data_IF_218422226048
#
_entry.id   IF_218422226048
#
_cell.length_a   1.000
_cell.length_b   1.000
_cell.length_c   1.000
_cell.angle_alpha   90.00
_cell.angle_beta   90.00
_cell.angle_gamma   90.00
#
_symmetry.space_group_name_H-M   'P 1'
#
loop_
_entity.id
_entity.type
_entity.pdbx_description
1 polymer ?
#
# COMPACT_ATOMS: atom_id res chain seq x y z
N UNK A 1 11.61 15.56 -0.60
CA UNK A 1 12.30 15.97 0.71
C UNK A 1 11.00 14.97 1.29
N UNK A 2 12.08 14.16 2.11
CA UNK A 2 11.48 12.70 2.57
C UNK A 2 10.86 13.15 4.12
N UNK A 3 9.39 13.07 3.99
CA UNK A 3 8.80 12.11 5.24
C UNK A 3 9.96 11.05 5.62
N UNK A 4 10.15 11.00 6.77
CA UNK A 4 10.88 9.73 7.58
C UNK A 4 10.54 8.51 7.40
N UNK A 5 11.19 7.24 7.08
CA UNK A 5 11.28 6.07 6.41
C UNK A 5 10.04 4.91 6.07
N UNK A 6 8.84 5.84 6.25
CA UNK A 6 8.05 5.10 5.92
C UNK A 6 7.87 4.10 4.52
N UNK A 7 7.47 2.83 4.80
CA UNK A 7 7.63 1.82 4.07
C UNK A 7 6.58 2.22 2.88
N UNK A 8 6.66 1.52 1.97
CA UNK A 8 5.01 1.89 0.77
C UNK A 8 3.87 1.43 1.64
N UNK A 9 4.21 0.13 2.49
CA UNK A 9 2.45 -0.14 3.19
C UNK A 9 2.22 0.90 3.76
N UNK A 10 2.63 1.40 4.50
CA UNK A 10 3.21 2.23 6.05
C UNK A 10 2.42 3.60 4.99
N UNK A 11 2.86 3.69 4.11
CA UNK A 11 2.20 5.49 3.16
C UNK A 11 0.85 5.08 3.07
N UNK A 12 0.67 3.84 2.50
CA UNK A 12 -0.59 3.43 1.46
C UNK A 12 -1.45 3.42 2.21
N UNK A 13 -1.13 2.93 4.30
CA UNK A 13 -2.57 2.59 4.73
C UNK A 13 -2.94 3.98 5.53
N UNK A 14 -1.72 4.91 5.81
CA UNK A 14 -2.21 6.70 6.03
C UNK A 14 -3.01 7.07 4.82
N UNK A 15 -2.85 7.14 3.75
CA UNK A 15 -3.74 8.05 2.55
C UNK A 15 -4.72 7.02 2.45
N UNK A 16 -4.66 5.86 3.02
CA UNK A 16 -6.28 5.22 3.09
C UNK A 16 -6.80 5.43 4.06
N UNK A 17 -6.75 6.11 4.97
CA UNK A 17 -6.82 6.53 6.19
C UNK A 17 -8.48 7.66 5.97
N UNK A 18 -8.27 8.80 5.25
CA UNK A 18 -9.12 9.39 4.97
C UNK A 18 -10.21 9.81 3.96
N UNK A 19 -10.30 8.93 2.96
CA UNK A 19 -10.85 9.16 1.83
C UNK A 19 -12.48 8.66 1.51
N UNK A 20 -12.83 8.55 3.26
CA UNK A 20 -13.96 8.30 3.78
C UNK A 20 -14.40 9.60 4.46
N UNK A 21 -15.34 10.60 4.12
CA UNK A 21 -15.02 11.56 4.88
C UNK A 21 -16.01 11.95 6.35
N UNK A 22 -16.09 12.57 6.90
CA UNK A 22 -17.04 12.75 8.00
C UNK A 22 -18.10 11.53 9.02
N UNK A 23 -18.79 11.45 7.11
CA UNK A 23 -20.20 10.40 7.35
C UNK A 23 -19.85 9.38 7.29
N UNK A 24 -18.60 8.72 7.30
CA UNK A 24 -17.92 7.06 7.45
C UNK A 24 -17.75 6.85 8.33
N UNK A 25 -19.08 6.40 9.20
CA UNK A 25 -18.77 5.42 10.63
C UNK A 25 -17.78 4.49 10.47
N UNK A 26 -17.10 3.88 11.17
CA UNK A 26 -16.51 3.06 11.35
C UNK A 26 -15.40 3.03 10.04
N UNK A 27 -14.07 3.63 9.38
CA UNK A 27 -12.99 3.27 8.89
C UNK A 27 -13.35 2.27 7.37
N UNK A 28 -13.57 2.87 6.42
CA UNK A 28 -13.32 2.19 5.14
C UNK A 28 -12.08 1.15 4.80
N UNK A 29 -12.18 -0.02 5.32
CA UNK A 29 -10.77 -0.53 5.58
C UNK A 29 -10.19 -0.87 4.16
N UNK A 30 -9.55 -0.43 3.59
CA UNK A 30 -8.62 -0.36 1.96
C UNK A 30 -7.51 -1.15 2.67
N UNK A 31 -7.76 -2.76 2.62
CA UNK A 31 -6.25 -3.46 2.92
C UNK A 31 -5.68 -3.73 1.49
N UNK A 32 -6.62 -4.07 0.35
CA UNK A 32 -5.77 -3.75 -1.14
C UNK A 32 -4.66 -2.75 -1.15
N UNK A 33 -4.73 -1.54 -1.06
CA UNK A 33 -3.86 -1.39 -1.84
C UNK A 33 -2.41 -0.67 -0.81
N UNK A 34 -2.61 -0.94 0.36
CA UNK A 34 -1.33 -1.47 1.30
C UNK A 34 -0.77 -2.95 1.31
N UNK A 35 -1.39 -3.85 1.02
CA UNK A 35 -0.85 -5.31 0.42
C UNK A 35 -0.16 -5.21 -0.79
N UNK A 36 -0.85 -4.17 -1.65
CA UNK A 36 -0.11 -4.33 -3.37
C UNK A 36 1.10 -3.58 -2.87
N UNK A 37 1.33 -2.21 -1.80
CA UNK A 37 2.46 -1.37 -1.62
C UNK A 37 3.39 -2.38 -1.03
N UNK A 38 2.95 -3.68 0.17
CA UNK A 38 3.86 -4.37 0.31
C UNK A 38 4.36 -5.29 -0.41
N UNK A 39 4.06 -5.94 -1.53
CA UNK A 39 4.33 -6.78 -2.35
C UNK A 39 5.43 -6.29 -3.08
N UNK A 40 5.53 -4.95 -3.65
CA UNK A 40 5.83 -4.06 -4.91
C UNK A 40 7.43 -3.89 -3.71
N UNK A 41 7.31 -3.82 -2.19
CA UNK A 41 8.32 -3.05 -1.53
C UNK A 41 9.36 -4.57 -1.35
N UNK A 42 8.52 -5.84 -1.50
CA UNK A 42 9.57 -7.21 -1.02
C UNK A 42 9.57 -7.38 -2.69
N UNK A 43 9.47 -7.01 -3.60
CA UNK A 43 10.00 -7.31 -5.11
C UNK A 43 11.13 -6.24 -5.18
N UNK A 44 11.03 -5.16 -5.28
CA UNK A 44 12.16 -3.80 -5.16
C UNK A 44 13.28 -4.51 -3.96
N UNK A 45 12.79 -5.34 -2.86
CA UNK A 45 13.84 -5.46 -2.35
C UNK A 45 14.80 -7.27 -2.60
N UNK A 46 14.40 -7.45 -3.34
CA UNK A 46 14.64 -8.66 -4.31
C UNK A 46 14.38 -9.71 -3.29
N UNK A 47 13.65 -9.63 -2.54
CA UNK A 47 12.58 -10.73 -1.48
C UNK A 47 11.70 -11.87 -2.37
N UNK A 48 11.09 -10.86 -3.29
CA UNK A 48 10.38 -12.17 -4.50
C UNK A 48 10.33 -11.53 -5.57
N UNK A 49 10.36 -12.64 -6.56
CA UNK A 49 10.43 -12.70 -7.97
C UNK A 49 9.75 -12.85 -8.76
N UNK A 50 9.53 -12.71 -10.14
CA UNK A 50 8.23 -12.84 -10.68
C UNK A 50 8.60 -14.29 -11.48
N UNK A 51 8.28 -15.52 -11.18
CA UNK A 51 8.48 -16.77 -11.68
C UNK A 51 7.05 -16.93 -13.16
N UNK A 52 6.65 -16.44 -14.23
CA UNK A 52 5.90 -17.03 -14.84
C UNK A 52 4.66 -16.33 -14.15
N UNK A 53 4.91 -14.90 -13.88
CA UNK A 53 3.15 -14.24 -13.55
C UNK A 53 3.08 -14.35 -12.17
N UNK A 54 3.65 -15.43 -11.21
CA UNK A 54 3.78 -15.95 -9.95
C UNK A 54 4.89 -15.10 -8.72
N UNK A 55 4.27 -14.53 -7.92
CA UNK A 55 4.88 -14.09 -7.05
C UNK A 55 5.86 -15.43 -6.22
N UNK A 56 6.88 -15.55 -6.46
CA UNK A 56 7.98 -16.70 -5.80
C UNK A 56 8.73 -15.98 -4.62
N UNK A 57 9.38 -16.61 -3.38
CA UNK A 57 10.13 -16.28 -2.39
C UNK A 57 11.30 -16.42 -3.07
N UNK A 58 12.30 -15.66 -3.24
CA UNK A 58 14.06 -15.97 -3.43
C UNK A 58 14.71 -16.94 -2.39
N UNK A 59 14.21 -16.41 -0.96
CA UNK A 59 15.03 -17.64 -0.39
C UNK A 59 13.79 -17.77 0.99
N UNK A 60 14.28 -19.19 1.70
CA UNK A 60 13.66 -19.67 2.53
C UNK A 60 14.24 -18.56 4.20
N UNK A 61 15.04 -18.23 4.05
CA UNK A 61 15.65 -17.62 5.09
C UNK A 61 15.90 -16.26 5.04
N UNK A 62 15.30 -15.64 4.37
CA UNK A 62 15.73 -14.14 3.73
C UNK A 62 14.88 -13.21 4.62
N UNK A 63 14.91 -12.00 5.16
CA UNK A 63 13.83 -11.44 5.90
C UNK A 63 13.97 -9.55 5.15
N UNK A 64 13.18 -9.40 5.38
CA UNK A 64 12.79 -7.50 5.16
C UNK A 64 13.74 -6.57 6.56
N UNK A 65 13.81 -7.35 7.58
CA UNK A 65 13.67 -6.34 8.31
C UNK A 65 13.01 -5.53 8.86
N UNK A 66 10.95 -6.20 8.50
CA UNK A 66 10.38 -5.07 8.55
C UNK A 66 9.28 -6.21 8.99
N UNK A 67 8.23 -5.92 10.55
CA UNK A 67 7.52 -7.23 10.36
C UNK A 67 5.96 -7.35 10.14
N UNK A 68 5.74 -6.00 9.18
CA UNK A 68 4.88 -6.47 8.45
C UNK A 68 4.93 -7.19 7.06
N UNK A 69 6.28 -6.36 6.59
CA UNK A 69 6.85 -7.43 4.76
C UNK A 69 7.46 -8.86 5.51
N UNK A 70 7.95 -9.16 6.61
CA UNK A 70 8.30 -10.40 7.29
C UNK A 70 7.00 -11.69 7.30
N UNK A 71 5.44 -10.73 7.62
CA UNK A 71 4.68 -11.65 7.91
C UNK A 71 3.95 -11.99 6.76
N UNK A 72 3.65 -11.28 5.02
CA UNK A 72 3.53 -11.07 3.94
C UNK A 72 4.76 -12.69 3.77
N UNK A 73 5.97 -11.81 3.46
CA UNK A 73 6.63 -12.97 2.89
C UNK A 73 6.31 -14.40 3.82
N UNK A 74 6.67 -14.57 4.91
CA UNK A 74 6.60 -16.06 5.53
C UNK A 74 4.57 -16.42 4.83
N UNK A 75 4.22 -15.53 4.99
CA UNK A 75 2.42 -16.63 4.21
C UNK A 75 2.60 -16.48 2.62
N UNK A 76 3.61 -15.78 1.81
CA UNK A 76 4.02 -16.68 0.66
C UNK A 76 4.56 -17.43 0.64
N UNK A 77 5.76 -17.73 1.62
CA UNK A 77 6.54 -19.35 1.32
C UNK A 77 5.49 -20.45 1.99
N UNK A 78 4.69 -20.56 2.97
CA UNK A 78 4.10 -20.93 3.58
C UNK A 78 2.73 -21.59 2.56
N UNK A 79 2.13 -20.79 1.35
CA UNK A 79 0.77 -20.90 1.00
C UNK A 79 1.06 -21.33 -1.09
N UNK A 80 0.26 -22.28 -1.55
CA UNK A 80 0.77 -22.48 -2.61
C UNK A 80 0.92 -21.27 -3.59
N UNK A 81 1.41 -21.58 -4.45
CA UNK A 81 1.88 -20.68 -5.53
C UNK A 81 1.00 -19.98 -6.36
N UNK A 82 1.22 -18.43 -6.27
CA UNK A 82 0.07 -17.79 -6.56
C UNK A 82 -0.09 -16.67 -7.31
N UNK A 83 -0.71 -15.85 -8.76
CA UNK A 83 -0.15 -14.91 -9.17
C UNK A 83 -0.07 -13.36 -8.68
N UNK A 84 0.59 -12.61 -8.51
CA UNK A 84 0.72 -11.36 -8.18
C UNK A 84 -0.46 -10.55 -7.95
N UNK A 85 -1.72 -10.71 -8.81
CA UNK A 85 -3.16 -9.98 -8.83
C UNK A 85 -3.93 -10.91 -7.64
N UNK A 86 -3.36 -11.98 -7.20
CA UNK A 86 -4.23 -12.68 -6.33
C UNK A 86 -3.95 -12.38 -4.69
N UNK A 87 -2.82 -11.84 -4.57
CA UNK A 87 -1.97 -12.09 -3.94
C UNK A 87 -2.69 -10.68 -3.03
N UNK A 88 -3.15 -9.54 -4.00
CA UNK A 88 -3.42 -8.25 -3.80
C UNK A 88 -4.64 -8.62 -2.96
N UNK A 89 -5.70 -9.58 -2.91
CA UNK A 89 -6.37 -9.47 -2.14
C UNK A 89 -6.71 -10.81 -1.21
N UNK A 90 -5.79 -11.95 -1.38
CA UNK A 90 -5.77 -13.06 -0.51
C UNK A 90 -5.09 -12.74 0.78
N UNK A 91 -5.95 -12.68 1.59
CA UNK A 91 -5.22 -12.55 3.14
C UNK A 91 -5.36 -11.19 3.29
N UNK A 92 -5.04 -10.15 2.54
CA UNK A 92 -5.05 -8.78 3.02
C UNK A 92 -5.34 -8.11 4.01
N UNK A 93 -5.87 -8.37 4.45
CA UNK A 93 -6.48 -7.70 6.12
C UNK A 93 -5.13 -8.12 6.77
N UNK A 94 -4.79 -9.31 7.02
CA UNK A 94 -3.31 -9.80 7.95
C UNK A 94 -2.31 -8.93 7.84
N UNK A 95 -1.86 -8.05 6.66
CA UNK A 95 -1.04 -7.27 6.47
C UNK A 95 -1.27 -5.92 6.89
N UNK A 96 -2.53 -5.80 6.65
CA UNK A 96 -3.00 -4.70 6.77
C UNK A 96 -3.12 -4.09 8.19
N UNK A 97 -3.21 -5.11 9.07
CA UNK A 97 -3.44 -5.04 10.35
C UNK A 97 -1.94 -4.60 10.96
N UNK A 98 -0.97 -5.37 11.09
CA UNK A 98 0.40 -5.73 11.42
C UNK A 98 0.97 -4.43 10.79
N UNK A 99 0.71 -3.97 9.94
CA UNK A 99 0.84 -2.09 9.20
C UNK A 99 0.45 -1.30 10.18
N UNK A 100 -0.70 -1.40 10.55
CA UNK A 100 -1.64 -0.23 11.53
C UNK A 100 -1.02 -0.61 13.06
N UNK A 101 -0.40 -2.11 13.09
CA UNK A 101 0.41 -2.25 14.60
C UNK A 101 1.60 -1.49 14.42
N UNK A 102 2.65 -1.14 13.52
CA UNK A 102 3.37 -0.59 13.50
C UNK A 102 2.77 0.86 13.41
N UNK A 103 2.37 1.06 12.97
CA UNK A 103 1.74 2.69 12.53
C UNK A 103 1.46 3.52 14.10
N UNK A 104 1.44 2.27 14.82
CA UNK A 104 0.79 2.68 16.16
C UNK A 104 2.31 2.76 17.25
N UNK A 105 3.01 1.54 16.82
CA UNK A 105 4.40 1.68 17.48
C UNK A 105 5.13 3.15 17.17
N UNK A 106 4.82 3.60 16.00
CA UNK A 106 5.20 4.99 15.54
C UNK A 106 5.36 6.17 15.60
N UNK A 107 4.05 5.57 16.98
CA UNK A 107 2.98 6.52 17.19
C UNK A 107 2.63 7.85 16.17
N UNK A 108 2.35 7.09 15.02
CA UNK A 108 1.75 7.68 13.70
C UNK A 108 -0.15 7.54 14.16
N UNK A 109 -0.27 6.23 14.44
CA UNK A 109 -1.34 6.38 14.90
C UNK A 109 -1.49 5.91 16.69
N UNK A 110 -2.81 6.00 17.26
CA UNK A 110 -3.38 5.68 18.86
C UNK A 110 -4.53 4.83 18.46
N UNK A 111 -4.16 3.72 19.37
CA UNK A 111 -5.52 2.38 19.25
C UNK A 111 -6.59 3.13 20.33
N UNK A 112 -7.59 2.77 20.59
CA UNK A 112 -8.24 3.27 21.13
C UNK A 112 -9.44 2.08 21.49
N UNK A 113 -9.55 1.61 22.75
CA UNK A 113 -10.44 0.51 23.19
C UNK A 113 -11.65 1.06 23.41
N UNK A 114 -13.17 0.80 22.37
CA UNK A 114 -14.19 1.28 22.66
C UNK A 114 -14.97 -0.33 22.78
N UNK A 115 -16.25 -0.27 23.42
CA UNK A 115 -17.31 -1.11 23.52
C UNK A 115 -18.39 -0.73 23.04
N UNK A 116 -18.85 -1.94 22.00
CA UNK A 116 -19.96 -2.04 20.99
C UNK A 116 -21.03 -2.64 22.10
N UNK A 117 -22.29 -2.14 22.46
CA UNK A 117 -23.53 -2.66 23.07
C UNK A 117 -22.69 -2.91 24.53
N UNK A 118 -21.67 -2.35 25.22
CA UNK A 118 -21.21 -2.78 26.36
C UNK A 118 -20.31 -3.50 26.68
N UNK A 119 -20.42 -4.42 25.63
CA UNK A 119 -20.13 -6.27 25.65
C UNK A 119 -18.87 -5.97 25.00
N UNK A 120 -18.39 -5.72 23.94
CA UNK A 120 -17.45 -6.47 22.78
C UNK A 120 -16.41 -5.46 23.16
N UNK A 121 -15.23 -5.50 23.54
CA UNK A 121 -14.25 -4.24 23.19
C UNK A 121 -14.03 -4.36 21.48
N UNK A 122 -14.12 -3.16 20.66
CA UNK A 122 -13.12 -3.18 19.66
C UNK A 122 -12.19 -2.14 19.50
N UNK A 123 -11.09 -2.32 19.08
CA UNK A 123 -9.91 -1.62 18.80
C UNK A 123 -10.44 -0.43 17.70
N UNK A 124 -10.43 0.83 17.49
CA UNK A 124 -10.55 1.76 17.06
C UNK A 124 -9.26 2.37 16.86
N UNK A 125 -8.81 2.83 16.01
CA UNK A 125 -7.78 3.87 15.92
C UNK A 125 -8.41 5.32 15.32
N UNK A 126 -6.99 6.40 16.05
CA UNK A 126 -7.54 7.23 15.50
C UNK A 126 -5.69 8.23 15.01
N UNK A 127 -5.90 9.04 14.13
CA UNK A 127 -4.43 9.44 13.65
C UNK A 127 -3.77 10.15 14.50
N UNK A 128 -2.95 10.03 15.31
CA UNK A 128 -1.96 10.65 16.23
C UNK A 128 -0.83 11.82 15.57
N UNK A 129 -0.71 11.89 14.22
CA UNK A 129 -0.19 13.17 13.43
C UNK A 129 -0.11 13.11 12.51
N UNK A 130 -1.87 14.41 12.44
CA UNK A 130 -2.46 14.45 11.00
C UNK A 130 -1.42 15.26 9.94
N UNK A 131 -0.71 16.47 10.50
CA UNK A 131 -0.19 17.00 9.80
C UNK A 131 0.99 16.10 9.13
N UNK A 132 1.43 15.13 9.56
CA UNK A 132 2.30 14.02 8.32
C UNK A 132 1.69 12.99 7.28
N UNK A 133 -0.17 12.44 7.44
CA UNK A 133 -0.22 12.52 6.56
C UNK A 133 -1.16 13.56 5.17
N UNK A 134 -0.88 15.05 6.18
CA UNK A 134 -1.38 16.02 5.07
C UNK A 134 -0.66 16.52 4.31
N UNK A 135 0.68 15.99 4.91
CA UNK A 135 2.20 16.57 4.05
C UNK A 135 2.03 15.12 2.39
N UNK A 136 2.09 14.28 2.76
CA UNK A 136 2.24 12.97 2.76
C UNK A 136 1.05 12.65 0.99
N UNK A 137 -0.51 13.27 1.50
CA UNK A 137 -1.59 13.77 0.92
C UNK A 137 -1.02 14.26 -0.34
N UNK A 138 -0.58 15.74 0.19
CA UNK A 138 -0.17 17.04 -0.54
C UNK A 138 1.20 16.42 -1.67
N UNK A 139 1.98 16.12 -1.48
CA UNK A 139 3.08 15.33 -1.94
C UNK A 139 2.74 14.50 -3.62
N UNK A 140 1.49 13.50 -2.59
CA UNK A 140 1.18 12.46 -3.09
C UNK A 140 0.52 13.01 -4.56
N UNK A 141 -0.36 14.34 -4.53
CA UNK A 141 -1.14 14.70 -5.35
C UNK A 141 -0.47 15.47 -6.42
N UNK A 142 0.93 16.11 -5.77
CA UNK A 142 1.45 16.77 -6.79
C UNK A 142 2.57 16.30 -7.77
N UNK A 143 3.10 14.94 -7.41
CA UNK A 143 3.17 13.40 -8.18
C UNK A 143 2.71 13.25 -9.06
N UNK A 144 1.13 13.23 -8.39
CA UNK A 144 -0.42 12.88 -9.58
C UNK A 144 -0.28 13.75 -10.45
N UNK A 145 -0.19 14.81 -10.25
CA UNK A 145 -0.25 16.52 -10.88
C UNK A 145 0.50 16.58 -11.85
N UNK A 146 1.48 16.06 -11.88
CA UNK A 146 3.16 16.28 -12.96
C UNK A 146 3.52 17.08 -12.50
N UNK A 147 3.74 17.97 -11.52
CA UNK A 147 4.45 18.95 -10.51
C UNK A 147 5.92 18.48 -10.27
N UNK A 148 6.27 17.75 -10.45
CA UNK A 148 7.60 17.30 -10.24
C UNK A 148 7.94 16.43 -11.48
N UNK A 149 9.05 16.30 -12.15
CA UNK A 149 9.41 15.64 -13.38
C UNK A 149 9.81 14.36 -13.01
N UNK A 150 9.16 13.33 -13.52
CA UNK A 150 9.41 11.78 -13.22
C UNK A 150 10.99 11.58 -12.78
N UNK A 151 12.13 11.84 -13.97
CA UNK A 151 13.14 11.65 -13.51
C UNK A 151 13.85 11.92 -11.99
N UNK A 152 13.10 12.92 -11.59
CA UNK A 152 13.56 13.21 -10.05
C UNK A 152 12.75 12.45 -8.55
N UNK A 153 11.50 11.55 -9.53
CA UNK A 153 11.06 11.26 -7.67
C UNK A 153 11.78 9.16 -7.86
N UNK A 154 11.92 9.16 -6.62
CA UNK A 154 12.28 8.13 -6.01
C UNK A 154 11.56 7.39 -6.67
N UNK A 155 11.84 5.87 -6.88
CA UNK A 155 11.03 4.63 -6.99
C UNK A 155 10.14 4.24 -6.24
N UNK A 156 10.12 4.44 -4.98
CA UNK A 156 9.14 3.90 -3.46
C UNK A 156 7.81 5.34 -3.76
N UNK A 157 8.42 6.59 -4.01
CA UNK A 157 7.61 7.48 -4.76
C UNK A 157 6.21 7.37 -5.46
N UNK A 158 7.13 6.87 -6.64
CA UNK A 158 6.35 6.38 -8.19
C UNK A 158 5.32 5.44 -7.89
N UNK A 159 5.88 4.17 -7.61
CA UNK A 159 5.37 3.21 -6.79
C UNK A 159 3.85 3.67 -5.95
N UNK A 160 4.11 4.31 -4.91
CA UNK A 160 3.41 4.79 -3.90
C UNK A 160 2.37 5.94 -4.57
N UNK A 161 2.54 6.61 -5.60
CA UNK A 161 1.40 7.56 -6.47
C UNK A 161 0.84 6.50 -7.66
N UNK A 162 1.27 5.58 -8.04
CA UNK A 162 0.51 4.61 -8.92
C UNK A 162 -0.67 3.88 -7.98
N UNK A 163 -0.17 3.09 -6.54
CA UNK A 163 -0.79 2.22 -5.87
C UNK A 163 -2.21 3.33 -5.90
N UNK A 164 -1.46 4.85 -5.40
CA UNK A 164 -2.82 5.79 -4.63
C UNK A 164 -3.80 6.15 -5.45
N UNK A 165 -3.40 6.37 -6.75
CA UNK A 165 -4.64 6.82 -8.18
C UNK A 165 -5.41 5.17 -8.33
N UNK A 166 -4.54 4.10 -8.76
CA UNK A 166 -5.06 2.61 -8.81
C UNK A 166 -6.53 2.77 -7.92
N UNK A 167 -6.04 3.24 -6.52
CA UNK A 167 -7.17 2.84 -5.17
C UNK A 167 -8.20 3.98 -4.79
N UNK A 168 -8.07 4.70 -6.11
CA UNK A 168 -8.29 6.20 -5.93
C UNK A 168 -8.30 6.89 -4.48
N UNK A 169 -7.44 6.84 -3.73
CA UNK A 169 -7.24 6.93 -2.73
C UNK A 169 -7.06 8.87 -1.98
N UNK A 170 -7.07 9.93 -3.54
CA UNK A 170 -6.90 11.46 -3.44
C UNK A 170 -7.84 12.08 -3.83
N UNK A 171 -9.13 11.17 -4.72
CA UNK A 171 -10.02 11.97 -5.51
C UNK A 171 -9.48 12.35 -6.40
N UNK A 172 -8.14 12.00 -7.17
CA UNK A 172 -7.46 13.03 -8.52
C UNK A 172 -7.30 12.26 -9.65
N UNK A 173 -8.08 12.55 -10.50
CA UNK A 173 -7.85 12.09 -11.98
C UNK A 173 -6.45 12.51 -12.91
N UNK A 174 -5.72 11.20 -12.59
CA UNK A 174 -4.53 11.16 -13.51
C UNK A 174 -4.16 10.77 -14.60
N UNK A 175 -3.57 11.55 -15.82
CA UNK A 175 -3.57 10.68 -17.02
C UNK A 175 -3.20 9.62 -17.31
N UNK A 176 -3.78 8.40 -18.25
CA UNK A 176 -2.82 7.10 -18.15
C UNK A 176 -1.75 7.05 -18.31
N UNK A 177 -1.13 8.34 -19.34
CA UNK A 177 0.07 8.17 -19.68
C UNK A 177 1.35 8.83 -18.29
N UNK A 178 0.75 9.72 -17.58
CA UNK A 178 1.57 10.06 -16.15
C UNK A 178 1.60 8.94 -15.48
N UNK A 179 0.40 7.70 -15.44
CA UNK A 179 0.24 6.57 -14.22
C UNK A 179 1.47 5.86 -15.23
N UNK A 180 1.64 5.49 -16.38
CA UNK A 180 2.45 4.74 -17.34
C UNK A 180 4.23 5.23 -17.06
N UNK A 181 4.27 6.18 -17.27
CA UNK A 181 5.68 6.78 -16.77
C UNK A 181 6.25 6.89 -15.35
N UNK A 182 4.99 7.00 -14.42
CA UNK A 182 5.40 6.29 -12.96
C UNK A 182 5.94 5.15 -12.86
N UNK A 183 5.08 4.12 -13.23
CA UNK A 183 4.89 2.57 -13.41
C UNK A 183 6.18 2.26 -13.73
N UNK A 184 7.18 3.25 -15.09
CA UNK A 184 8.46 2.81 -15.36
C UNK A 184 9.24 3.25 -14.71
N UNK A 185 9.36 4.90 -13.61
CA UNK A 185 10.18 4.85 -13.02
C UNK A 185 10.00 3.95 -11.41
N UNK A 186 9.08 3.67 -11.43
CA UNK A 186 8.99 2.40 -10.38
C UNK A 186 9.78 1.42 -10.39
N UNK A 187 10.05 0.54 -11.70
CA UNK A 187 10.60 -0.33 -11.61
C UNK A 187 12.03 0.08 -12.31
N UNK A 188 12.84 1.30 -12.28
CA UNK A 188 13.77 1.57 -13.05
C UNK A 188 15.08 0.99 -12.64
N UNK A 189 15.34 0.35 -11.38
CA UNK A 189 16.35 -0.15 -11.41
C UNK A 189 16.46 -1.57 -11.21
N UNK A 190 15.18 -2.10 -10.59
CA UNK A 190 14.51 -3.71 -10.72
C UNK A 190 14.22 -4.06 -11.87
N UNK A 191 14.61 -4.81 -12.78
CA UNK A 191 13.57 -5.56 -14.05
C UNK A 191 12.73 -6.17 -13.98
N UNK A 192 11.22 -6.24 -14.62
CA UNK A 192 10.45 -6.64 -14.33
C UNK A 192 9.02 -5.99 -13.25
N UNK A 193 10.11 -5.06 -12.07
CA UNK A 193 9.58 -4.48 -11.56
C UNK A 193 7.90 -3.36 -12.01
N UNK A 194 8.06 -2.75 -13.02
CA UNK A 194 7.34 -2.02 -13.24
C UNK A 194 6.44 -2.72 -14.06
N UNK A 195 6.20 -4.26 -14.70
CA UNK A 195 5.35 -5.10 -14.77
C UNK A 195 4.15 -5.68 -13.60
N UNK A 196 5.45 -5.85 -12.59
CA UNK A 196 4.43 -6.19 -11.28
C UNK A 196 3.87 -4.71 -10.91
N UNK A 197 4.67 -3.96 -10.78
CA UNK A 197 3.43 -2.61 -9.99
C UNK A 197 2.42 -2.23 -11.19
N UNK A 198 2.48 -2.60 -12.20
CA UNK A 198 1.48 -2.74 -13.31
C UNK A 198 0.37 -3.16 -13.02
N UNK A 199 0.64 -5.04 -12.98
CA UNK A 199 -0.15 -5.99 -12.16
C UNK A 199 -0.81 -5.58 -11.09
N UNK A 200 -0.47 -5.11 -10.19
CA UNK A 200 -1.10 -5.39 -8.81
C UNK A 200 -1.94 -3.77 -8.74
N UNK A 201 -1.40 -2.37 -9.49
CA UNK A 201 -2.54 -1.70 -9.42
C UNK A 201 -3.74 -1.96 -10.17
N UNK A 202 -3.85 -2.83 -11.24
CA UNK A 202 -4.92 -3.13 -12.06
C UNK A 202 -5.81 -4.29 -11.04
N UNK A 203 -5.18 -4.45 -10.67
CA UNK A 203 -5.72 -5.49 -9.32
C UNK A 203 -6.32 -4.65 -8.14
N UNK A 204 -5.65 -4.24 -7.70
CA UNK A 204 -6.54 -3.04 -6.59
C UNK A 204 -7.66 -1.78 -7.18
N UNK A 205 -7.25 -1.76 -8.37
CA UNK A 205 -8.57 -0.36 -9.26
C UNK A 205 -10.00 -1.69 -9.35
N UNK A 206 -9.36 -3.27 -9.56
CA UNK A 206 -10.43 -4.25 -9.80
C UNK A 206 -11.17 -4.05 -8.71
N UNK A 207 -10.37 -4.47 -7.25
CA UNK A 207 -10.61 -4.73 -6.12
C UNK A 207 -11.60 -3.31 -5.96
N UNK A 208 -11.40 -2.18 -6.09
CA UNK A 208 -11.76 -0.59 -5.68
C UNK A 208 -13.18 -0.23 -5.88
N UNK A 209 -13.73 -0.69 -7.86
CA UNK A 209 -15.00 -0.82 -8.63
C UNK A 209 -15.53 -2.01 -7.85
N UNK A 210 -15.53 -2.98 -7.53
CA UNK A 210 -16.45 -3.46 -6.86
C UNK A 210 -17.02 -3.42 -5.29
N UNK A 211 -16.12 -2.40 -4.99
CA UNK A 211 -16.02 -2.36 -3.32
C UNK A 211 -17.44 -0.91 -3.63
N UNK A 212 -17.38 -0.39 -4.91
CA UNK A 212 -18.27 1.09 -5.02
C UNK A 212 -19.30 0.89 -6.19
N UNK A 213 -19.35 -0.68 -6.08
CA UNK A 213 -21.23 -0.82 -7.04
C UNK A 213 -22.32 -0.84 -5.70
N UNK A 214 -22.83 -0.39 -6.39
CA UNK A 214 -24.34 -0.69 -5.32
C UNK A 214 -25.22 -1.87 -4.86
#
# INVERSE_FOLDING_TARGET
>A
MSNGPLTPPARLCLLAWDAGGPAAGATAHRPGPVRAAALVELARRGLLTDEDGIATPVDLDASAGDAALDGLLELVRESRPHPWRTWVALRARVTFDAVREQLVAEGLLRAEKRRVLGVFPTVEYALERVAVVEALREETRQILRGMLPVAGLSERDAAVAVLAAAADLLDETTPDRRIEQLAERAGASTPGLGAIVREVSAAVAAGHAVATSP
#
